data_IF_840528324931
#
_entry.id   IF_840528324931
#
_cell.length_a   1.000
_cell.length_b   1.000
_cell.length_c   1.000
_cell.angle_alpha   90.00
_cell.angle_beta   90.00
_cell.angle_gamma   90.00
#
_symmetry.space_group_name_H-M   'P 1'
#
loop_
_entity.id
_entity.type
_entity.pdbx_description
1 polymer ?
#
# COMPACT_ATOMS: atom_id res chain seq x y z
N UNK A 1 -7.29 11.12 22.60
CA UNK A 1 -5.93 11.05 22.39
C UNK A 1 -5.00 10.28 23.24
N UNK A 2 -5.17 9.93 24.60
CA UNK A 2 -4.62 8.42 25.56
C UNK A 2 -4.82 7.24 24.58
N UNK A 3 -5.83 7.26 24.55
CA UNK A 3 -6.67 5.82 23.25
C UNK A 3 -6.07 5.72 22.22
N UNK A 4 -5.80 6.24 21.54
CA UNK A 4 -5.51 6.13 20.10
C UNK A 4 -3.88 5.54 20.08
N UNK A 5 -2.89 6.40 20.92
CA UNK A 5 -1.41 5.93 21.04
C UNK A 5 -1.59 4.61 21.45
N UNK A 6 -2.57 3.76 22.22
CA UNK A 6 -2.44 2.78 22.68
C UNK A 6 -2.77 1.53 21.59
N UNK A 7 -3.50 2.11 20.86
CA UNK A 7 -4.39 1.24 19.39
C UNK A 7 -3.21 1.23 18.18
N UNK A 8 -2.37 2.14 18.22
CA UNK A 8 -1.68 2.35 17.29
C UNK A 8 -0.21 1.01 17.98
N UNK A 9 0.09 1.65 19.43
CA UNK A 9 0.99 0.27 19.95
C UNK A 9 0.53 -0.87 19.58
N UNK A 10 -0.92 -1.47 19.87
CA UNK A 10 -1.13 -2.98 19.86
C UNK A 10 -1.51 -3.23 18.47
N UNK A 11 -1.97 -2.22 17.86
CA UNK A 11 -1.74 -2.61 16.04
C UNK A 11 -0.35 -2.90 15.35
N UNK A 12 1.19 -1.81 16.04
CA UNK A 12 2.00 -2.48 15.38
C UNK A 12 2.71 -4.09 16.19
N UNK A 13 2.01 -4.17 17.54
CA UNK A 13 2.69 -5.43 17.91
C UNK A 13 1.83 -6.42 16.99
N UNK A 14 0.50 -6.14 17.28
CA UNK A 14 0.06 -7.59 16.23
C UNK A 14 0.24 -7.50 14.72
N UNK A 15 1.05 -7.06 14.23
CA UNK A 15 0.91 -6.46 12.83
C UNK A 15 2.69 -7.54 12.58
N UNK A 16 3.41 -6.99 13.36
CA UNK A 16 4.70 -7.34 13.82
C UNK A 16 4.98 -9.09 14.35
N UNK A 17 3.73 -9.10 15.60
CA UNK A 17 3.65 -10.77 15.52
C UNK A 17 3.23 -11.57 14.79
N UNK A 18 2.43 -11.42 13.70
CA UNK A 18 1.95 -12.28 12.31
C UNK A 18 2.87 -12.07 11.56
N UNK A 19 3.68 -11.10 10.93
CA UNK A 19 5.10 -11.19 10.44
C UNK A 19 6.04 -11.72 10.84
N UNK A 20 6.24 -11.29 11.75
CA UNK A 20 7.24 -12.82 12.87
C UNK A 20 7.25 -14.29 12.28
N UNK A 21 6.06 -14.84 12.72
CA UNK A 21 5.53 -15.67 12.80
C UNK A 21 5.80 -16.60 11.34
N UNK A 22 5.45 -15.24 9.93
CA UNK A 22 5.54 -16.10 8.34
C UNK A 22 7.19 -15.74 8.23
N UNK A 23 8.08 -14.85 8.72
CA UNK A 23 9.45 -14.50 8.50
C UNK A 23 9.99 -16.37 9.22
N UNK A 24 9.53 -16.44 10.30
CA UNK A 24 10.38 -17.68 10.85
C UNK A 24 10.14 -18.96 9.95
N UNK A 25 8.57 -18.97 9.10
CA UNK A 25 8.48 -20.28 8.39
C UNK A 25 7.35 -20.93 9.83
N UNK A 26 7.26 -20.30 11.08
CA UNK A 26 6.11 -21.22 11.70
C UNK A 26 4.51 -20.92 11.60
N UNK A 27 4.40 -20.18 10.49
CA UNK A 27 3.23 -20.60 9.15
C UNK A 27 2.25 -19.27 10.07
N UNK A 28 0.91 -19.58 9.38
CA UNK A 28 -0.11 -18.33 9.92
C UNK A 28 -0.54 -17.99 10.91
N UNK A 29 -0.22 -16.92 11.66
CA UNK A 29 -1.16 -16.57 12.83
C UNK A 29 -2.08 -16.04 12.73
N UNK A 30 -2.98 -17.29 13.29
CA UNK A 30 -5.04 -16.41 12.77
C UNK A 30 -5.43 -15.75 13.94
N UNK A 31 -4.67 -15.60 15.08
CA UNK A 31 -5.02 -14.98 16.43
C UNK A 31 -4.32 -13.68 16.34
N UNK A 32 -2.83 -13.32 15.46
CA UNK A 32 -2.63 -12.21 15.27
C UNK A 32 -3.32 -11.47 14.20
N UNK A 33 -3.67 -12.06 13.40
CA UNK A 33 -4.31 -11.81 12.09
C UNK A 33 -6.04 -11.17 12.78
N UNK A 34 -6.54 -12.12 13.78
CA UNK A 34 -7.98 -11.25 13.95
C UNK A 34 -7.38 -10.02 14.72
N UNK A 35 -6.46 -9.74 15.50
CA UNK A 35 -6.51 -8.62 16.09
C UNK A 35 -5.94 -7.37 15.04
N UNK A 36 -4.69 -7.80 14.21
CA UNK A 36 -4.77 -6.59 13.17
C UNK A 36 -5.99 -6.25 12.22
N UNK A 37 -6.83 -7.50 12.14
CA UNK A 37 -8.45 -6.54 11.66
C UNK A 37 -9.50 -5.87 12.61
N UNK A 38 -9.15 -6.33 14.26
CA UNK A 38 -9.75 -5.75 14.52
C UNK A 38 -9.25 -4.19 15.05
N UNK A 39 -8.18 -3.73 14.86
CA UNK A 39 -6.86 -2.66 14.99
C UNK A 39 -7.85 -1.85 13.44
N UNK A 40 -7.67 -2.54 12.80
CA UNK A 40 -7.79 -1.84 10.84
C UNK A 40 -9.74 -1.17 11.27
N UNK A 41 -10.21 -2.32 11.72
CA UNK A 41 -11.73 -1.81 11.99
C UNK A 41 -11.87 -0.65 12.66
N UNK A 42 -11.00 -0.61 14.15
CA UNK A 42 -11.46 0.79 15.32
C UNK A 42 -10.22 1.79 14.21
N UNK A 43 -9.44 1.85 13.87
CA UNK A 43 -8.98 2.82 12.76
C UNK A 43 -9.90 3.31 11.62
N UNK A 44 -10.43 3.04 10.82
CA UNK A 44 -11.85 2.41 10.41
C UNK A 44 -12.63 3.81 10.51
N UNK A 45 -13.12 3.40 12.01
CA UNK A 45 -14.28 4.29 12.90
C UNK A 45 -13.79 5.63 13.63
N UNK A 46 -12.44 5.56 13.93
CA UNK A 46 -11.43 6.77 14.39
C UNK A 46 -11.35 7.70 13.44
N UNK A 47 -10.84 7.33 12.37
CA UNK A 47 -10.46 7.92 11.12
C UNK A 47 -11.94 8.65 10.26
N UNK A 48 -12.92 8.04 10.76
CA UNK A 48 -14.46 8.47 9.35
C UNK A 48 -14.40 10.21 9.61
N UNK A 49 -14.55 10.73 8.13
CA UNK A 49 -15.01 11.68 8.30
C UNK A 49 -13.39 12.68 8.53
N UNK A 50 -12.72 12.46 8.34
CA UNK A 50 -11.11 12.87 9.00
C UNK A 50 -10.23 12.52 7.41
N UNK A 51 -10.00 13.95 7.03
CA UNK A 51 -9.29 13.35 5.89
C UNK A 51 -7.44 12.99 5.59
N UNK A 52 -7.02 13.12 7.05
CA UNK A 52 -5.48 12.64 7.42
C UNK A 52 -5.63 11.29 8.27
N UNK A 53 -4.29 10.58 8.46
CA UNK A 53 -4.08 9.84 9.16
C UNK A 53 -2.96 9.81 9.49
N UNK A 54 -2.16 9.81 10.82
CA UNK A 54 -0.98 9.51 11.75
C UNK A 54 -0.38 8.71 10.62
N UNK A 55 1.32 9.55 10.17
CA UNK A 55 1.82 9.02 9.26
C UNK A 55 2.67 7.13 9.98
N UNK A 56 2.78 7.02 11.17
CA UNK A 56 3.18 5.71 11.35
C UNK A 56 2.20 4.96 11.22
N UNK A 57 0.80 4.57 11.41
CA UNK A 57 -0.22 4.48 11.01
C UNK A 57 0.17 3.75 9.68
N UNK A 58 -0.36 5.36 8.79
CA UNK A 58 -0.44 5.03 6.92
C UNK A 58 0.70 3.95 6.81
N UNK A 59 2.03 4.30 7.16
CA UNK A 59 3.65 3.39 6.76
C UNK A 59 2.96 2.27 7.29
N UNK A 60 2.52 1.61 8.18
CA UNK A 60 2.15 0.28 8.71
C UNK A 60 0.98 -0.72 8.05
N UNK A 61 0.02 0.58 7.49
CA UNK A 61 -1.02 -0.09 6.75
C UNK A 61 -0.28 -0.52 5.07
N UNK A 62 0.44 0.38 4.85
CA UNK A 62 0.96 -0.23 3.46
C UNK A 62 1.99 -1.45 3.64
N UNK A 63 2.81 -1.30 4.63
CA UNK A 63 3.80 -2.42 4.74
C UNK A 63 2.94 -3.76 5.09
N UNK A 64 2.25 -3.50 5.66
CA UNK A 64 1.69 -4.74 6.07
C UNK A 64 1.09 -5.56 5.36
N UNK A 65 0.41 -4.84 4.17
CA UNK A 65 -0.31 -5.61 3.15
C UNK A 65 0.70 -6.07 2.23
N UNK A 66 1.82 -5.04 1.94
CA UNK A 66 2.90 -5.77 0.85
C UNK A 66 3.41 -6.76 1.05
N UNK A 67 3.91 -6.86 2.67
CA UNK A 67 4.39 -8.26 3.45
C UNK A 67 3.22 -8.94 3.38
N UNK A 68 2.89 -9.04 3.65
CA UNK A 68 1.49 -11.25 3.48
C UNK A 68 1.49 -10.93 2.25
N UNK A 69 1.17 -9.98 1.20
CA UNK A 69 1.18 -10.89 0.12
C UNK A 69 2.33 -11.28 -0.36
N UNK A 70 3.73 -10.69 -0.76
CA UNK A 70 4.73 -11.32 -0.45
C UNK A 70 5.15 -12.92 0.18
N UNK A 71 4.46 -12.91 1.45
CA UNK A 71 4.55 -14.20 2.00
C UNK A 71 3.84 -15.11 1.29
N UNK A 72 2.81 -14.83 0.94
CA UNK A 72 1.30 -15.86 -0.04
C UNK A 72 2.42 -16.08 -1.28
N UNK A 73 3.22 -15.57 -1.51
CA UNK A 73 4.41 -16.10 -2.86
C UNK A 73 5.07 -17.23 -2.23
N UNK A 74 6.06 -17.12 -1.23
CA UNK A 74 7.18 -17.80 -0.54
C UNK A 74 6.31 -18.79 0.05
N UNK A 75 5.16 -19.43 0.30
CA UNK A 75 4.50 -20.70 0.60
C UNK A 75 3.64 -21.48 -0.22
N UNK A 76 3.25 -22.59 -0.33
CA UNK A 76 2.48 -23.32 -0.74
C UNK A 76 1.32 -23.78 -0.04
N UNK A 77 0.27 -24.23 -0.81
CA UNK A 77 -1.05 -25.40 -0.90
C UNK A 77 -2.29 -24.30 -0.42
N UNK A 78 -2.92 -24.58 0.72
CA UNK A 78 -3.35 -24.31 1.43
C UNK A 78 -2.72 -22.76 2.21
N UNK A 79 -1.50 -22.82 2.78
CA UNK A 79 -1.28 -21.96 3.86
C UNK A 79 -1.54 -20.43 2.49
N UNK A 80 -0.49 -20.89 1.12
CA UNK A 80 -0.56 -19.92 0.88
C UNK A 80 -1.54 -19.24 0.14
N UNK A 81 -2.68 -19.98 0.24
CA UNK A 81 -4.17 -19.59 0.23
C UNK A 81 -4.86 -18.63 1.11
N UNK A 82 -4.23 -19.00 2.22
CA UNK A 82 -4.80 -18.42 3.47
C UNK A 82 -4.38 -16.72 3.65
N UNK A 83 -2.79 -16.92 3.54
CA UNK A 83 -2.07 -15.90 3.98
C UNK A 83 -2.63 -14.97 2.34
N UNK A 84 -2.72 -15.01 1.27
CA UNK A 84 -3.18 -14.56 -0.03
C UNK A 84 -4.38 -13.98 0.66
N UNK A 85 -5.54 -14.67 1.39
CA UNK A 85 -6.67 -14.32 1.35
C UNK A 85 -7.14 -13.15 2.59
N UNK A 86 -5.76 -13.30 3.78
CA UNK A 86 -6.17 -12.60 4.69
C UNK A 86 -5.48 -11.43 3.88
N UNK A 87 -4.03 -10.98 3.32
CA UNK A 87 -4.01 -10.04 2.44
C UNK A 87 -4.84 -9.35 1.83
N UNK A 88 -5.23 -9.60 0.84
CA UNK A 88 -6.97 -9.36 -0.01
C UNK A 88 -7.87 -8.41 1.36
N UNK A 89 -8.26 -9.34 2.21
CA UNK A 89 -8.76 -8.94 3.45
C UNK A 89 -8.83 -7.35 4.17
N UNK A 90 -7.55 -7.63 4.57
CA UNK A 90 -6.78 -6.39 4.72
C UNK A 90 -6.73 -5.10 4.22
N UNK A 91 -6.62 -5.64 2.79
CA UNK A 91 -6.69 -4.44 1.58
C UNK A 91 -8.07 -3.47 2.01
N UNK A 92 -8.48 -4.58 1.75
CA UNK A 92 -10.05 -3.90 1.90
C UNK A 92 -10.95 -3.05 3.10
N UNK A 93 -10.41 -3.71 4.13
CA UNK A 93 -10.43 -3.07 5.36
C UNK A 93 -9.72 -1.34 5.14
N UNK A 94 -8.28 -1.58 4.84
CA UNK A 94 -7.28 -0.18 4.64
C UNK A 94 -8.17 0.59 3.64
N UNK A 95 -8.65 0.40 2.48
CA UNK A 95 -9.85 0.82 1.42
C UNK A 95 -10.48 1.44 1.90
N UNK A 96 -11.19 0.90 3.17
CA UNK A 96 -12.33 1.61 3.98
C UNK A 96 -12.18 2.60 4.67
N UNK A 97 -10.90 2.37 5.15
CA UNK A 97 -10.60 3.22 5.90
C UNK A 97 -9.91 4.59 5.30
N UNK A 98 -9.43 4.66 4.39
CA UNK A 98 -9.12 5.42 3.24
C UNK A 98 -10.03 6.66 2.88
N UNK A 99 -11.30 5.37 2.53
CA UNK A 99 -12.84 5.94 1.75
C UNK A 99 -12.58 7.30 2.44
N UNK A 100 -13.96 8.17 1.93
CA UNK A 100 -14.39 9.05 2.07
C UNK A 100 -13.28 10.41 1.93
N UNK A 101 -13.80 11.59 1.15
CA UNK A 101 -13.10 13.10 1.12
C UNK A 101 -11.50 13.58 0.66
N UNK A 102 -10.84 12.41 -0.10
CA UNK A 102 -9.50 12.16 -0.42
C UNK A 102 -9.44 12.76 -1.59
N UNK A 103 -9.81 12.54 -3.21
CA UNK A 103 -9.35 12.58 -4.19
C UNK A 103 -9.72 14.43 -4.52
N UNK A 104 -10.96 15.15 -3.85
CA UNK A 104 -10.98 16.15 -4.31
C UNK A 104 -10.00 17.24 -3.43
N UNK A 105 -10.00 16.94 -1.98
CA UNK A 105 -8.46 17.40 -1.22
C UNK A 105 -7.45 17.35 -1.89
N UNK A 106 -7.09 16.29 -2.53
CA UNK A 106 -5.49 16.57 -2.79
C UNK A 106 -5.41 17.18 -4.30
N UNK A 107 -6.28 16.84 -5.11
CA UNK A 107 -6.26 18.20 -6.09
C UNK A 107 -6.01 19.21 -6.11
N UNK A 108 -7.05 19.60 -4.53
CA UNK A 108 -6.97 21.42 -4.08
C UNK A 108 -5.55 21.15 -3.48
N UNK A 109 -5.15 20.11 -2.72
CA UNK A 109 -3.17 20.64 -2.27
C UNK A 109 -2.01 20.69 -3.52
N UNK A 110 -1.71 21.87 -3.44
CA UNK A 110 -0.48 22.19 -4.14
C UNK A 110 0.53 21.24 -4.15
N UNK A 111 1.00 20.75 -3.09
CA UNK A 111 1.71 19.58 -3.02
C UNK A 111 1.42 18.35 -3.79
N UNK A 112 0.67 17.78 -4.40
CA UNK A 112 0.07 16.28 -4.78
C UNK A 112 -0.58 16.89 -5.93
N UNK A 113 -1.36 17.90 -6.45
CA UNK A 113 -1.84 17.99 -7.77
C UNK A 113 -1.07 17.62 -9.06
N UNK A 114 -0.28 17.68 -8.80
CA UNK A 114 1.01 17.29 -10.58
C UNK A 114 0.99 16.12 -10.16
N UNK A 115 0.90 15.35 -8.99
CA UNK A 115 1.26 13.91 -9.06
C UNK A 115 0.02 13.31 -9.19
N UNK A 116 -1.24 13.75 -8.93
CA UNK A 116 -2.24 13.18 -8.70
C UNK A 116 -3.10 12.88 -10.38
N UNK A 117 -2.65 14.41 -11.17
CA UNK A 117 -2.66 14.43 -12.48
C UNK A 117 -1.59 13.45 -13.61
N UNK A 118 -0.81 13.62 -13.07
CA UNK A 118 0.58 12.43 -13.72
C UNK A 118 -0.46 11.20 -13.96
N UNK A 119 -0.71 10.62 -12.16
CA UNK A 119 -1.55 9.46 -12.38
C UNK A 119 -2.87 9.33 -13.24
N UNK A 120 -3.75 10.41 -12.96
CA UNK A 120 -5.08 10.21 -13.78
C UNK A 120 -4.76 10.76 -15.19
N UNK A 121 -3.73 10.74 -16.04
CA UNK A 121 -3.28 11.18 -17.41
C UNK A 121 -3.20 9.45 -17.97
N UNK A 122 -3.69 10.05 -19.47
CA UNK A 122 -3.99 9.21 -20.69
C UNK A 122 -4.64 7.51 -20.20
N UNK A 123 -5.80 7.65 -19.22
CA UNK A 123 -6.09 6.20 -19.15
C UNK A 123 -6.03 5.56 -17.99
N UNK A 124 -5.64 6.63 -16.99
CA UNK A 124 -4.93 6.28 -15.29
C UNK A 124 -3.87 5.44 -15.19
N UNK A 125 -2.73 5.46 -15.45
CA UNK A 125 -1.37 4.75 -14.87
C UNK A 125 -1.88 3.39 -13.87
N UNK A 126 -2.26 3.27 -12.96
CA UNK A 126 -2.54 2.01 -12.47
C UNK A 126 -3.82 1.14 -13.05
N UNK A 127 -4.59 2.13 -13.77
CA UNK A 127 -5.33 0.86 -14.52
C UNK A 127 -5.00 0.27 -15.05
N UNK A 128 -4.00 0.97 -15.82
CA UNK A 128 -2.93 0.24 -17.57
C UNK A 128 -2.65 -0.59 -17.05
N UNK A 129 -1.34 -1.02 -15.90
CA UNK A 129 -1.07 -2.02 -15.17
C UNK A 129 -2.26 -2.84 -15.02
N UNK A 130 -2.80 -2.90 -13.91
CA UNK A 130 -3.78 -3.87 -13.55
C UNK A 130 -4.98 -4.28 -14.98
N UNK A 131 -5.30 -3.52 -15.90
CA UNK A 131 -5.16 -4.04 -17.11
C UNK A 131 -4.25 -5.11 -18.31
N UNK A 132 -3.42 -5.07 -18.08
CA UNK A 132 -1.77 -6.19 -18.72
C UNK A 132 -1.63 -5.15 -19.89
N UNK A 133 -2.15 -3.83 -20.23
CA UNK A 133 -1.00 -2.96 -21.21
C UNK A 133 0.58 -2.12 -20.84
N UNK A 134 1.12 -2.80 -19.91
CA UNK A 134 2.28 -2.63 -19.65
C UNK A 134 2.77 -1.56 -18.39
N UNK A 135 3.63 -1.56 -18.18
CA UNK A 135 4.32 -0.05 -17.82
C UNK A 135 4.36 1.27 -19.13
N UNK A 136 3.57 2.39 -18.78
CA UNK A 136 3.83 3.54 -19.07
C UNK A 136 5.04 4.24 -18.99
N UNK A 137 6.43 4.17 -19.09
CA UNK A 137 7.52 4.60 -18.90
C UNK A 137 7.92 5.64 -18.66
N UNK A 138 7.07 6.68 -19.77
CA UNK A 138 7.33 8.05 -19.67
C UNK A 138 6.51 9.02 -18.67
N UNK A 139 4.75 8.14 -18.34
CA UNK A 139 4.38 8.56 -17.92
C UNK A 139 4.62 8.32 -15.88
N UNK A 140 5.41 7.27 -16.01
CA UNK A 140 5.87 6.35 -14.79
C UNK A 140 7.52 7.64 -14.42
N UNK A 141 7.91 7.96 -14.91
CA UNK A 141 9.36 8.98 -14.63
C UNK A 141 8.55 10.39 -14.33
N UNK A 142 7.32 10.73 -15.21
CA UNK A 142 6.75 12.13 -14.27
C UNK A 142 5.75 12.20 -13.09
N UNK A 143 5.51 10.73 -12.93
CA UNK A 143 4.94 10.47 -11.55
C UNK A 143 6.04 10.29 -10.55
N UNK A 144 7.28 9.78 -10.67
CA UNK A 144 8.42 9.50 -9.86
C UNK A 144 9.14 10.82 -9.29
N UNK A 145 9.20 11.28 -10.31
CA UNK A 145 9.52 12.83 -10.00
C UNK A 145 8.76 13.98 -9.45
N UNK A 146 7.35 13.68 -9.27
CA UNK A 146 6.50 14.26 -8.53
C UNK A 146 6.65 13.58 -6.83
N UNK A 147 6.69 12.39 -7.10
CA UNK A 147 6.63 11.84 -6.07
C UNK A 147 7.76 12.06 -4.50
N UNK A 148 8.83 12.18 -5.53
CA UNK A 148 10.05 12.69 -4.99
C UNK A 148 10.04 13.64 -4.29
N UNK A 149 10.04 14.72 -5.56
CA UNK A 149 9.42 15.70 -4.51
C UNK A 149 8.34 16.76 -3.52
N UNK A 150 7.35 15.28 -3.54
CA UNK A 150 6.04 15.20 -2.84
C UNK A 150 6.78 14.70 -1.45
N UNK A 151 7.29 13.86 -1.37
CA UNK A 151 8.09 13.05 -0.02
C UNK A 151 8.86 13.77 0.39
N UNK A 152 9.55 14.68 0.14
CA UNK A 152 10.29 15.19 0.37
C UNK A 152 10.14 16.24 1.59
N UNK A 153 8.70 17.15 0.66
CA UNK A 153 8.10 18.12 2.00
C UNK A 153 6.93 17.42 2.57
N UNK A 154 6.90 16.18 2.80
CA UNK A 154 5.54 15.70 3.53
C UNK A 154 6.75 14.62 4.35
N UNK A 155 8.23 14.36 4.47
CA UNK A 155 9.05 13.61 5.61
C UNK A 155 9.12 14.22 6.76
N UNK A 156 8.48 16.29 7.05
CA UNK A 156 8.10 16.43 8.20
C UNK A 156 6.69 16.58 8.54
N UNK A 157 6.08 15.71 8.22
CA UNK A 157 4.87 15.86 8.61
C UNK A 157 4.14 14.57 9.24
N UNK A 158 3.33 14.58 10.66
CA UNK A 158 3.26 13.59 11.60
C UNK A 158 2.00 12.74 11.06
N UNK A 159 1.03 13.35 9.81
CA UNK A 159 -0.21 13.05 9.15
C UNK A 159 0.06 13.22 7.84
N UNK A 160 -0.65 12.02 7.20
CA UNK A 160 -0.67 12.03 5.70
C UNK A 160 -1.98 11.86 5.29
N UNK A 161 -2.30 12.91 4.50
CA UNK A 161 -3.63 12.72 3.76
C UNK A 161 -4.07 11.35 2.92
N UNK A 162 -5.14 10.76 3.24
CA UNK A 162 -5.70 9.72 2.77
C UNK A 162 -5.33 9.23 1.39
N UNK A 163 -5.77 10.01 0.47
CA UNK A 163 -5.62 9.68 -0.64
C UNK A 163 -4.13 9.56 -1.14
N UNK A 164 -3.22 10.22 0.01
CA UNK A 164 -2.20 10.08 -0.78
C UNK A 164 -1.43 8.87 -0.18
N UNK A 165 -1.93 7.80 1.04
CA UNK A 165 -1.93 7.07 1.51
C UNK A 165 -2.47 5.72 0.58
N UNK A 166 -3.78 6.00 -0.30
CA UNK A 166 -4.00 5.33 -1.06
C UNK A 166 -3.21 5.15 -2.26
N UNK A 167 -2.59 6.54 -2.55
CA UNK A 167 -1.71 6.53 -4.03
C UNK A 167 0.03 5.63 -3.38
N UNK A 168 0.13 5.47 -2.33
CA UNK A 168 1.39 5.14 -1.28
C UNK A 168 0.92 2.99 -1.65
N UNK A 169 -0.02 2.98 -1.48
CA UNK A 169 -0.71 1.49 -1.56
C UNK A 169 -0.52 1.06 -2.73
N UNK A 170 -1.15 1.66 -4.00
CA UNK A 170 -0.80 1.07 -5.27
C UNK A 170 0.59 1.56 -5.53
N UNK A 171 1.29 2.11 -5.11
CA UNK A 171 2.69 1.63 -5.72
C UNK A 171 3.70 0.74 -5.00
N UNK A 172 3.09 0.22 -3.65
CA UNK A 172 3.42 -0.88 -3.20
C UNK A 172 2.49 -2.23 -3.90
N UNK A 173 1.61 -2.19 -4.90
CA UNK A 173 1.31 -2.94 -5.41
C UNK A 173 1.59 -3.21 -6.55
N UNK A 174 3.00 -2.62 -7.33
CA UNK A 174 3.71 -2.84 -8.48
C UNK A 174 4.17 -4.18 -8.35
N UNK A 175 4.84 -4.52 -7.51
CA UNK A 175 5.62 -6.00 -7.28
C UNK A 175 4.87 -6.51 -7.11
N UNK A 176 3.13 -6.92 -6.96
CA UNK A 176 2.37 -8.03 -6.96
C UNK A 176 1.89 -7.83 -9.00
N UNK A 177 1.41 -6.71 -9.42
CA UNK A 177 1.77 -6.81 -11.15
C UNK A 177 2.93 -7.67 -11.53
N UNK A 178 4.41 -7.28 -10.89
CA UNK A 178 5.30 -8.16 -11.62
C UNK A 178 5.05 -9.81 -11.63
N UNK A 179 4.61 -10.14 -10.58
CA UNK A 179 3.54 -11.50 -11.08
C UNK A 179 2.56 -11.83 -12.11
N UNK A 180 1.95 -11.20 -11.92
CA UNK A 180 0.99 -11.02 -12.56
C UNK A 180 1.41 -11.07 -14.02
N UNK A 181 1.99 -10.32 -14.43
CA UNK A 181 2.62 -9.93 -15.83
C UNK A 181 3.54 -11.34 -16.06
N UNK A 182 4.04 -12.07 -15.34
CA UNK A 182 5.04 -13.10 -15.50
C UNK A 182 4.08 -14.28 -15.73
N UNK A 183 2.84 -14.40 -14.96
CA UNK A 183 2.54 -15.53 -14.79
C UNK A 183 1.38 -16.13 -15.04
N UNK A 184 0.68 -14.51 -15.21
CA UNK A 184 -0.94 -14.49 -15.97
C UNK A 184 -0.75 -14.15 -17.57
N UNK A 185 -0.40 -12.96 -17.56
CA UNK A 185 -0.27 -12.54 -18.71
C UNK A 185 1.08 -13.20 -19.69
N UNK A 186 2.10 -13.31 -18.99
CA UNK A 186 3.53 -13.82 -20.08
C UNK A 186 3.95 -12.83 -20.73
N UNK A 187 4.22 -11.88 -20.22
CA UNK A 187 4.97 -10.66 -20.27
C UNK A 187 6.19 -10.41 -19.72
N UNK A 188 7.30 -11.13 -19.85
CA UNK A 188 8.70 -11.15 -18.73
C UNK A 188 9.42 -10.16 -19.05
N UNK A 189 8.93 -9.56 -20.43
CA UNK A 189 9.75 -7.63 -20.01
C UNK A 189 9.12 -6.84 -20.02
N UNK A 190 7.89 -6.83 -19.94
CA UNK A 190 7.18 -5.92 -18.61
C UNK A 190 7.31 -5.76 -17.25
N UNK A 191 6.82 -7.31 -16.96
CA UNK A 191 7.28 -7.38 -15.41
C UNK A 191 8.90 -6.99 -15.19
N UNK A 192 9.60 -7.35 -15.86
CA UNK A 192 11.07 -6.46 -15.12
C UNK A 192 10.75 -4.86 -15.35
N UNK A 193 10.43 -4.27 -16.45
CA UNK A 193 9.95 -2.89 -15.98
C UNK A 193 9.32 -2.43 -14.96
N UNK A 194 8.52 -3.36 -14.75
CA UNK A 194 7.46 -2.98 -13.83
C UNK A 194 8.42 -3.26 -12.35
N UNK A 195 9.37 -3.98 -12.04
CA UNK A 195 10.27 -4.71 -11.32
C UNK A 195 11.08 -3.40 -10.65
N UNK A 196 11.77 -3.04 -11.69
CA UNK A 196 12.51 -2.10 -11.95
C UNK A 196 11.66 -0.51 -11.19
N UNK A 197 11.04 -0.39 -12.22
CA UNK A 197 10.14 0.89 -11.19
C UNK A 197 9.87 1.14 -10.31
N UNK A 198 9.10 -0.57 -9.15
CA UNK A 198 8.70 -0.59 -7.96
C UNK A 198 9.74 -0.69 -7.01
N UNK A 199 11.32 -0.94 -7.62
CA UNK A 199 12.66 -0.87 -6.75
C UNK A 199 12.87 0.59 -6.60
N UNK A 200 13.03 1.50 -7.58
CA UNK A 200 13.17 2.57 -7.59
C UNK A 200 11.98 3.27 -6.39
N UNK A 201 10.41 2.97 -6.78
CA UNK A 201 10.15 3.90 -6.01
C UNK A 201 10.00 3.52 -4.47
N UNK A 202 10.39 2.18 -4.22
CA UNK A 202 10.49 1.42 -2.73
C UNK A 202 11.48 2.14 -2.03
N UNK A 203 12.69 2.05 -2.71
CA UNK A 203 14.07 3.22 -2.45
C UNK A 203 13.71 4.56 -1.77
N UNK A 204 13.06 5.08 -2.57
CA UNK A 204 12.41 6.35 -2.28
C UNK A 204 11.49 6.46 -0.98
N UNK A 205 10.92 5.81 -1.13
CA UNK A 205 9.92 5.78 0.21
C UNK A 205 10.47 4.90 1.72
N UNK A 206 11.06 4.06 1.70
CA UNK A 206 11.91 3.33 2.04
C UNK A 206 12.94 4.27 3.35
N UNK A 207 13.80 4.78 1.96
CA UNK A 207 14.96 5.24 2.83
C UNK A 207 16.13 4.74 2.64
#
# INVERSE_FOLDING_TARGET
>A
MRDINKHIHNFEESALNLLVDLRMGDGFNEKAYEKVVEMLTLFKMEYKGVSSIPKEVATMMVELYGELYNFSLNYAGEESEQILKAAKNIKIVIEKCLEETGEAELQENQTFTKLVRYINEDGYFFEKLRSGKGLDEQQFEKIYQELESSLKEVHSWDALPKAFVAILINFYEMDLFVYVYQNEFHQEEEADKIYDAYERVFELIAG
#
